data_IF_247215428884
#
_entry.id   IF_247215428884
#
_cell.length_a   1.000
_cell.length_b   1.000
_cell.length_c   1.000
_cell.angle_alpha   90.00
_cell.angle_beta   90.00
_cell.angle_gamma   90.00
#
_symmetry.space_group_name_H-M   'P 1'
#
loop_
_entity.id
_entity.type
_entity.pdbx_description
1 polymer ?
#
# COMPACT_ATOMS: atom_id res chain seq x y z
N UNK A 1 9.43 -13.08 -1.20
CA UNK A 1 8.77 -12.43 -2.11
C UNK A 1 8.54 -13.05 -2.97
N UNK A 2 7.25 -13.31 -3.27
CA UNK A 2 6.65 -14.01 -4.46
C UNK A 2 6.48 -13.71 -5.68
N UNK A 3 6.71 -12.23 -5.74
CA UNK A 3 6.82 -11.17 -6.65
C UNK A 3 8.04 -10.34 -6.70
N UNK A 4 8.36 -9.61 -7.62
CA UNK A 4 9.34 -8.49 -7.69
C UNK A 4 9.15 -6.91 -7.41
N UNK A 5 9.86 -6.35 -6.87
CA UNK A 5 9.97 -4.78 -7.04
C UNK A 5 8.98 -3.86 -8.26
N UNK A 6 9.66 -4.24 -9.41
CA UNK A 6 9.20 -3.85 -10.04
C UNK A 6 7.26 -3.91 -10.54
N UNK A 7 6.87 -4.94 -10.22
CA UNK A 7 5.69 -5.53 -9.98
C UNK A 7 4.62 -4.79 -9.85
N UNK A 8 5.15 -4.43 -8.42
CA UNK A 8 3.69 -3.30 -7.79
C UNK A 8 2.88 -2.01 -8.46
N UNK A 9 3.31 -2.01 -9.13
CA UNK A 9 3.60 -0.89 -10.34
C UNK A 9 1.96 -1.72 -11.01
N UNK A 10 1.71 -2.65 -11.21
CA UNK A 10 0.96 -3.51 -12.57
C UNK A 10 -0.70 -3.57 -10.99
N UNK A 11 -0.54 -3.40 -10.04
CA UNK A 11 -1.74 -3.80 -9.01
C UNK A 11 -2.81 -2.49 -9.12
N UNK A 12 -4.15 -3.10 -9.30
CA UNK A 12 -5.04 -2.20 -8.81
C UNK A 12 -5.43 -1.66 -7.34
N UNK A 13 -4.90 -3.04 -6.51
CA UNK A 13 -5.05 -2.24 -5.20
C UNK A 13 -4.17 -3.18 -4.23
N UNK A 14 -2.96 -2.24 -3.62
CA UNK A 14 -1.91 -2.20 -2.61
C UNK A 14 -2.20 -2.49 -1.20
N UNK A 15 -2.33 -3.67 -0.49
CA UNK A 15 -2.42 -3.54 1.02
C UNK A 15 -0.97 -2.96 1.03
N UNK A 16 -1.21 -2.61 2.04
CA UNK A 16 0.91 -2.48 2.80
C UNK A 16 0.52 -2.69 4.43
N UNK A 17 0.62 -3.97 5.23
CA UNK A 17 0.31 -4.72 6.00
C UNK A 17 1.69 -4.81 7.22
N UNK A 18 1.86 -4.02 8.41
CA UNK A 18 2.93 -3.76 9.18
C UNK A 18 4.01 -4.02 8.48
N UNK A 19 4.08 -2.91 8.04
CA UNK A 19 5.00 -2.33 7.02
C UNK A 19 5.76 -1.00 6.55
N UNK A 20 6.35 -0.13 6.95
CA UNK A 20 6.66 1.20 6.25
C UNK A 20 7.41 1.60 5.17
N UNK A 21 7.68 0.97 3.66
CA UNK A 21 8.01 1.32 2.92
C UNK A 21 8.40 2.94 2.14
N UNK A 22 7.35 3.55 2.80
CA UNK A 22 8.06 4.70 2.52
C UNK A 22 9.65 5.08 3.18
N UNK A 23 9.46 4.68 4.15
CA UNK A 23 11.03 5.02 5.12
C UNK A 23 11.92 3.86 5.10
N UNK A 24 11.33 2.82 4.98
CA UNK A 24 12.20 1.44 4.93
C UNK A 24 12.96 0.75 3.90
N UNK A 25 12.36 1.16 2.68
CA UNK A 25 12.22 0.44 1.21
C UNK A 25 12.00 1.94 0.27
N UNK A 26 12.65 2.87 0.49
CA UNK A 26 11.94 4.17 -0.12
C UNK A 26 12.48 3.79 -1.73
N UNK A 27 13.71 3.23 -2.23
CA UNK A 27 13.75 2.78 -3.68
C UNK A 27 12.76 2.05 -4.03
N UNK A 28 12.12 0.98 -3.55
CA UNK A 28 11.03 0.38 -3.91
C UNK A 28 9.40 1.04 -4.15
N UNK A 29 9.64 1.94 -3.10
CA UNK A 29 8.40 3.00 -2.98
C UNK A 29 8.08 3.58 -3.83
N UNK A 30 9.11 3.77 -4.89
CA UNK A 30 8.41 4.67 -6.36
C UNK A 30 7.29 3.58 -7.08
N UNK A 31 7.64 2.09 -6.70
CA UNK A 31 6.68 1.22 -7.58
C UNK A 31 5.31 1.53 -7.20
N UNK A 32 5.32 1.76 -5.89
CA UNK A 32 3.68 1.93 -5.00
C UNK A 32 3.03 3.59 -5.69
N UNK A 33 3.80 4.38 -5.64
CA UNK A 33 3.37 5.87 -6.36
C UNK A 33 3.21 5.56 -7.75
N UNK A 34 3.94 4.99 -8.57
CA UNK A 34 3.82 4.68 -9.57
C UNK A 34 2.02 3.78 -10.00
N UNK A 35 2.02 3.15 -9.55
CA UNK A 35 0.95 2.40 -9.12
C UNK A 35 -0.54 3.26 -8.73
N UNK A 36 -0.32 4.35 -8.05
CA UNK A 36 -1.30 5.27 -7.07
C UNK A 36 -1.69 6.11 -8.81
N UNK A 37 -0.64 6.36 -9.56
CA UNK A 37 -0.46 7.91 -10.20
C UNK A 37 -1.09 7.06 -11.90
N UNK A 38 -0.81 5.96 -11.74
CA UNK A 38 -1.29 5.10 -13.29
C UNK A 38 -2.95 5.51 -13.42
N UNK A 39 -3.64 6.48 -13.83
CA UNK A 39 -4.89 6.11 -14.66
C UNK A 39 -5.75 4.79 -14.85
N UNK A 40 -4.61 4.21 -15.58
CA UNK A 40 -5.39 2.69 -16.13
C UNK A 40 -4.91 2.07 -14.98
N UNK A 41 -4.92 1.83 -13.82
CA UNK A 41 -4.80 1.15 -12.68
C UNK A 41 -6.30 1.72 -11.76
N UNK A 42 -6.94 1.08 -10.78
CA UNK A 42 -7.44 0.97 -9.79
C UNK A 42 -8.44 0.05 -10.32
N UNK A 43 -9.66 0.25 -8.81
CA UNK A 43 -11.03 -0.67 -9.07
C UNK A 43 -12.19 0.25 -10.26
N UNK A 44 -12.73 -0.63 -10.62
CA UNK A 44 -13.76 0.54 -12.03
C UNK A 44 -13.46 1.34 -12.64
N UNK A 45 -13.95 1.96 -13.03
CA UNK A 45 -13.16 3.40 -14.17
C UNK A 45 -12.09 3.53 -14.74
N UNK A 46 -11.15 2.97 -13.53
CA UNK A 46 -9.84 3.63 -13.73
C UNK A 46 -9.43 4.90 -12.84
N UNK A 47 -8.77 5.14 -12.40
CA UNK A 47 -8.04 6.68 -11.40
C UNK A 47 -6.93 6.28 -10.58
N UNK A 48 -5.92 5.23 -10.78
CA UNK A 48 -4.89 5.31 -9.82
C UNK A 48 -5.44 3.82 -8.44
N UNK A 49 -4.02 3.25 -8.40
CA UNK A 49 -4.59 2.06 -7.78
C UNK A 49 -4.26 2.44 -6.31
N UNK A 50 -5.09 1.92 -5.76
CA UNK A 50 -5.72 2.11 -4.46
C UNK A 50 -4.73 1.69 -3.07
N UNK A 51 -4.00 2.51 -2.61
CA UNK A 51 -2.73 2.39 -1.52
C UNK A 51 -3.53 2.37 -0.02
N UNK A 52 -3.94 1.15 0.48
CA UNK A 52 -4.14 1.19 1.91
C UNK A 52 -3.30 0.88 3.01
N UNK A 53 -2.44 1.62 3.97
CA UNK A 53 -1.47 1.05 4.74
C UNK A 53 -2.78 1.09 5.72
N UNK A 54 -2.25 -0.55 6.61
CA UNK A 54 -2.56 -0.57 7.84
C UNK A 54 -1.57 -1.09 8.69
N UNK A 55 -1.48 -0.55 9.76
CA UNK A 55 -0.46 0.10 10.65
C UNK A 55 -1.09 0.72 12.35
N UNK A 56 -0.52 -0.01 13.59
CA UNK A 56 -1.19 0.69 14.51
C UNK A 56 -0.55 1.95 14.63
N UNK A 57 0.41 2.57 14.15
CA UNK A 57 1.09 3.98 13.66
C UNK A 57 0.94 4.73 12.47
N UNK A 58 0.53 6.22 12.61
CA UNK A 58 0.72 6.89 11.38
C UNK A 58 2.14 7.36 11.11
N UNK A 59 2.64 6.77 9.96
CA UNK A 59 4.16 6.47 9.16
C UNK A 59 3.86 7.75 8.30
N UNK A 60 5.14 8.05 7.43
CA UNK A 60 5.30 8.80 6.27
C UNK A 60 4.15 7.58 4.97
N UNK A 61 4.37 6.29 5.48
CA UNK A 61 4.05 5.13 4.32
C UNK A 61 1.83 5.89 4.51
N UNK A 62 1.53 6.25 5.60
CA UNK A 62 0.07 6.30 5.82
C UNK A 62 0.25 7.77 4.78
N UNK A 63 0.71 8.87 5.09
CA UNK A 63 0.45 10.48 4.49
C UNK A 63 0.40 10.17 3.28
N UNK A 64 0.49 9.17 2.67
CA UNK A 64 0.11 8.83 1.19
C UNK A 64 -0.50 8.23 0.60
N UNK A 65 -1.20 7.19 1.46
CA UNK A 65 -1.82 6.00 1.54
C UNK A 65 -3.54 7.06 1.06
N UNK A 66 -4.34 6.11 0.01
CA UNK A 66 -5.43 6.62 0.12
C UNK A 66 -6.38 6.34 1.09
N UNK A 67 -6.05 5.33 2.22
CA UNK A 67 -6.47 5.12 3.38
C UNK A 67 -5.48 4.33 4.34
N UNK A 68 -5.87 4.96 5.82
CA UNK A 68 -5.42 4.65 6.86
C UNK A 68 -6.02 3.66 7.58
N UNK A 69 -5.71 2.44 8.23
CA UNK A 69 -6.07 1.55 8.92
C UNK A 69 -6.03 1.11 10.11
N UNK A 70 -6.06 1.82 11.54
CA UNK A 70 -5.58 2.14 12.30
C UNK A 70 -5.90 0.93 12.90
N UNK A 71 -5.19 -0.56 13.69
CA UNK A 71 -5.41 -1.72 14.47
C UNK A 71 -4.56 -1.66 15.42
N UNK A 72 -5.18 -2.43 16.50
CA UNK A 72 -4.66 -2.76 17.66
C UNK A 72 -3.32 -3.68 17.84
N UNK A 73 -2.31 -3.21 17.91
CA UNK A 73 -0.70 -4.41 17.89
C UNK A 73 -1.22 -5.81 18.54
N UNK A 74 -1.23 -6.38 17.08
CA UNK A 74 -1.26 -7.87 17.13
C UNK A 74 -2.83 -8.33 16.81
N UNK A 75 -3.57 -7.61 16.80
CA UNK A 75 -4.91 -7.98 15.78
C UNK A 75 -5.42 -8.10 14.26
N UNK A 76 -4.17 -8.12 13.31
CA UNK A 76 -4.30 -8.43 12.21
C UNK A 76 -5.15 -9.95 11.37
N UNK A 77 -4.41 -10.87 12.19
CA UNK A 77 -5.90 -12.18 12.31
C UNK A 77 -7.03 -11.75 12.76
N UNK A 78 -7.59 -11.16 13.24
CA UNK A 78 -9.02 -10.72 13.38
C UNK A 78 -9.31 -9.63 12.52
N UNK A 79 -8.69 -9.11 12.31
CA UNK A 79 -8.63 -7.98 10.51
C UNK A 79 -8.72 -8.10 9.73
N UNK A 80 -7.57 -9.62 9.00
CA UNK A 80 -8.24 -9.67 7.86
C UNK A 80 -8.59 -11.36 7.32
N UNK A 81 -9.01 -12.01 8.48
CA UNK A 81 -9.71 -13.09 8.65
C UNK A 81 -10.76 -13.88 8.45
#
# INVERSE_FOLDING_TARGET
>A
MTNHWRDIKNADVILINGANPAEAHPVGFQWFVKAKLDPTKGPGSGGGAKLIHADPRFTRTSAVSDMYLRMRTGTDVAYFG
#
